data_IF_335366370120
#
_entry.id   IF_335366370120
#
_cell.length_a   1.000
_cell.length_b   1.000
_cell.length_c   1.000
_cell.angle_alpha   90.00
_cell.angle_beta   90.00
_cell.angle_gamma   90.00
#
_symmetry.space_group_name_H-M   'P 1'
#
loop_
_entity.id
_entity.type
_entity.pdbx_description
1 polymer ?
#
# COMPACT_ATOMS: atom_id res chain seq x y z
N UNK A 1 -41.64 23.96 13.22
CA UNK A 1 -40.45 23.22 12.24
C UNK A 1 -39.31 23.28 13.23
N UNK A 2 -38.98 22.17 13.81
CA UNK A 2 -37.91 22.06 14.59
C UNK A 2 -36.90 21.46 13.66
N UNK A 3 -35.95 22.50 13.24
CA UNK A 3 -34.68 22.33 12.72
C UNK A 3 -33.84 21.36 13.07
N UNK A 4 -33.64 20.44 12.92
CA UNK A 4 -33.03 19.55 13.63
C UNK A 4 -31.12 20.15 13.35
N UNK A 5 -30.78 20.17 14.15
CA UNK A 5 -29.31 20.73 14.11
C UNK A 5 -28.50 19.95 13.63
N UNK A 6 -27.73 20.03 12.62
CA UNK A 6 -26.90 18.69 12.04
C UNK A 6 -25.71 18.91 13.63
N UNK A 7 -25.38 17.48 13.98
CA UNK A 7 -24.38 17.24 14.99
C UNK A 7 -22.71 17.90 14.54
N UNK A 8 -22.47 18.64 15.51
CA UNK A 8 -21.11 19.18 14.77
C UNK A 8 -20.42 18.55 14.40
N UNK A 9 -19.28 18.87 13.46
CA UNK A 9 -18.58 18.28 12.84
C UNK A 9 -17.40 17.96 13.90
N UNK A 10 -16.68 16.75 14.00
CA UNK A 10 -15.77 16.15 14.70
C UNK A 10 -14.41 16.74 14.18
N UNK A 11 -14.30 17.01 15.02
CA UNK A 11 -12.61 18.03 15.23
C UNK A 11 -11.77 17.80 14.24
N UNK A 12 -11.58 19.29 13.58
CA UNK A 12 -10.89 18.56 12.19
C UNK A 12 -9.07 18.84 12.45
N UNK A 13 -8.32 18.35 13.15
CA UNK A 13 -7.59 18.45 13.73
C UNK A 13 -6.20 18.56 13.05
N UNK A 14 -6.69 17.28 12.32
CA UNK A 14 -5.08 16.58 10.97
C UNK A 14 -4.99 17.64 9.88
N UNK A 15 -5.86 18.33 9.57
CA UNK A 15 -5.98 19.02 8.20
C UNK A 15 -5.10 20.73 8.66
N UNK A 16 -5.00 20.66 9.79
CA UNK A 16 -4.99 21.93 10.36
C UNK A 16 -3.28 21.81 10.57
N UNK A 17 -3.37 20.56 10.73
CA UNK A 17 -1.58 20.27 11.33
C UNK A 17 -0.61 19.98 10.35
N UNK A 18 -0.64 20.06 9.42
CA UNK A 18 -0.09 20.29 7.61
C UNK A 18 0.53 18.59 8.00
N UNK A 19 1.71 19.04 6.78
CA UNK A 19 2.38 17.90 6.29
C UNK A 19 4.02 18.25 6.58
N UNK A 20 4.57 16.56 6.71
CA UNK A 20 6.08 16.86 6.24
C UNK A 20 6.62 16.23 4.86
N UNK A 21 7.38 17.05 4.04
CA UNK A 21 7.46 17.22 2.57
C UNK A 21 8.79 16.50 2.58
N UNK A 22 9.32 15.67 2.10
CA UNK A 22 10.23 14.95 1.49
C UNK A 22 10.75 14.84 -0.02
N UNK A 23 11.50 15.50 0.17
CA UNK A 23 12.40 15.91 -1.36
C UNK A 23 13.43 15.26 -2.19
N UNK A 24 13.79 15.10 -3.33
CA UNK A 24 14.70 15.01 -4.29
C UNK A 24 15.71 16.10 -4.02
N UNK A 25 17.19 15.76 -3.87
CA UNK A 25 18.17 16.73 -3.72
C UNK A 25 18.40 17.07 -4.98
N UNK A 26 18.49 16.40 -6.17
CA UNK A 26 19.12 16.54 -7.52
C UNK A 26 17.96 17.53 -8.62
N UNK A 27 16.81 18.34 -7.73
CA UNK A 27 16.08 19.24 -8.57
C UNK A 27 16.08 20.03 -7.59
N UNK A 28 16.42 21.30 -8.17
CA UNK A 28 16.09 22.53 -7.63
C UNK A 28 15.15 23.52 -7.33
N UNK A 29 14.08 23.10 -8.43
CA UNK A 29 12.89 23.71 -8.14
C UNK A 29 11.75 23.34 -7.11
N UNK A 30 11.95 24.53 -5.93
CA UNK A 30 11.68 24.48 -4.41
C UNK A 30 10.08 24.01 -4.66
N UNK A 31 9.24 24.25 -5.65
CA UNK A 31 7.73 23.87 -5.77
C UNK A 31 7.59 22.17 -6.35
N UNK A 32 8.68 21.92 -7.23
CA UNK A 32 8.44 20.58 -8.04
C UNK A 32 9.69 19.61 -7.29
N UNK A 33 10.41 19.18 -6.52
CA UNK A 33 11.14 18.68 -5.74
C UNK A 33 10.78 17.75 -4.99
N UNK A 34 9.15 17.67 -4.50
CA UNK A 34 8.84 17.08 -3.90
C UNK A 34 8.47 15.73 -3.73
N UNK A 35 8.90 14.67 -3.04
CA UNK A 35 8.75 13.03 -3.62
C UNK A 35 7.24 12.67 -2.93
N UNK A 36 7.23 12.73 -2.14
CA UNK A 36 6.20 12.10 -0.90
C UNK A 36 6.35 13.31 -0.19
N UNK A 37 4.33 13.27 0.68
CA UNK A 37 4.23 14.38 1.90
C UNK A 37 3.53 13.02 3.00
N UNK A 38 3.89 13.26 3.97
CA UNK A 38 3.09 12.51 4.87
C UNK A 38 2.24 13.36 6.37
N UNK A 39 1.12 13.19 6.67
CA UNK A 39 0.46 13.94 7.23
C UNK A 39 1.19 13.66 8.85
N UNK A 40 0.82 14.50 9.85
CA UNK A 40 1.61 14.70 11.27
C UNK A 40 0.94 13.78 12.13
N UNK A 41 0.80 12.63 12.01
CA UNK A 41 0.12 11.23 12.96
C UNK A 41 0.62 10.91 14.03
N UNK A 42 1.95 11.03 14.12
CA UNK A 42 3.01 10.42 15.29
C UNK A 42 3.04 11.50 16.34
N UNK A 43 2.83 10.92 17.65
CA UNK A 43 2.97 12.14 18.84
C UNK A 43 4.51 11.35 18.93
N UNK A 44 5.32 12.65 19.85
CA UNK A 44 6.77 12.69 20.62
C UNK A 44 6.36 11.99 21.45
N UNK A 45 7.09 11.13 22.33
CA UNK A 45 6.85 10.30 23.65
C UNK A 45 7.36 11.55 24.60
N UNK A 46 8.09 12.54 24.59
CA UNK A 46 8.22 13.46 25.26
C UNK A 46 7.15 14.67 25.10
N UNK A 47 6.49 14.99 24.30
CA UNK A 47 5.77 15.85 24.06
C UNK A 47 4.20 15.38 22.79
N UNK A 48 3.15 15.02 24.03
CA UNK A 48 2.28 14.55 23.60
C UNK A 48 1.15 15.38 22.54
N UNK A 49 1.94 16.71 22.69
CA UNK A 49 0.95 17.84 21.82
C UNK A 49 1.39 18.30 20.60
N UNK A 50 2.79 17.33 20.41
CA UNK A 50 2.84 18.07 19.06
C UNK A 50 3.40 16.31 18.04
N UNK A 51 2.79 16.61 16.80
CA UNK A 51 2.94 15.64 15.83
C UNK A 51 3.65 15.83 14.75
N UNK A 52 4.09 14.63 14.38
CA UNK A 52 5.03 14.29 13.08
C UNK A 52 5.00 12.90 12.75
N UNK A 53 5.69 12.36 12.01
CA UNK A 53 6.02 11.16 11.20
C UNK A 53 6.94 10.35 11.69
N UNK A 54 6.42 8.97 11.71
CA UNK A 54 7.65 7.86 12.25
C UNK A 54 8.68 7.77 11.25
N UNK A 55 9.71 7.36 11.82
CA UNK A 55 11.10 8.08 11.02
C UNK A 55 11.22 6.48 10.05
N UNK A 56 11.37 5.47 10.53
CA UNK A 56 11.54 4.61 9.52
C UNK A 56 10.24 4.16 8.86
N UNK A 57 8.86 4.72 9.28
CA UNK A 57 8.22 4.42 8.34
C UNK A 57 8.26 5.70 7.09
N UNK A 58 8.73 6.79 7.27
CA UNK A 58 8.84 7.62 6.21
C UNK A 58 10.57 7.94 5.47
N UNK A 59 11.50 7.13 6.70
CA UNK A 59 12.94 6.70 5.65
C UNK A 59 12.24 5.40 4.40
N UNK A 60 11.84 4.36 5.04
CA UNK A 60 11.23 3.52 4.35
C UNK A 60 10.32 3.81 2.95
N UNK A 61 9.65 4.24 2.88
CA UNK A 61 8.69 5.12 1.68
C UNK A 61 9.51 6.16 0.88
N UNK A 62 10.48 6.66 1.27
CA UNK A 62 11.41 7.68 0.61
C UNK A 62 12.62 5.98 -0.29
N UNK A 63 12.83 5.37 0.45
CA UNK A 63 13.97 4.71 -0.14
C UNK A 63 13.06 3.56 -1.22
N UNK A 64 11.66 3.19 -1.20
CA UNK A 64 10.67 2.59 -2.03
C UNK A 64 10.91 3.43 -3.60
N UNK A 65 10.21 4.71 -3.22
CA UNK A 65 10.27 5.52 -4.70
C UNK A 65 11.41 6.30 -4.92
N UNK A 66 12.36 5.90 -4.40
CA UNK A 66 13.96 6.11 -4.50
C UNK A 66 14.10 4.78 -5.05
N UNK A 67 13.15 4.08 -6.21
CA UNK A 67 13.54 2.52 -6.79
C UNK A 67 14.99 1.65 -5.80
N UNK A 68 14.21 1.51 -4.33
CA UNK A 68 14.22 0.41 -3.12
C UNK A 68 16.49 1.03 -2.83
N UNK A 69 16.54 2.00 -2.74
CA UNK A 69 17.84 2.80 -2.47
C UNK A 69 18.07 2.48 -0.82
N UNK A 70 18.21 1.47 -0.13
CA UNK A 70 17.63 1.15 0.76
C UNK A 70 19.14 1.86 2.25
N UNK A 71 20.37 2.28 1.12
CA UNK A 71 21.35 2.75 1.59
C UNK A 71 21.06 4.18 1.92
N UNK A 72 20.11 4.73 1.33
CA UNK A 72 19.78 6.19 1.51
C UNK A 72 19.38 6.40 3.02
N UNK A 73 19.08 7.96 3.08
CA UNK A 73 19.14 8.77 4.40
C UNK A 73 18.49 9.74 4.10
N UNK A 74 17.90 10.04 5.34
CA UNK A 74 17.66 11.62 5.35
C UNK A 74 18.20 12.84 6.43
N UNK A 75 17.99 14.08 5.29
CA UNK A 75 18.93 14.96 5.83
C UNK A 75 17.90 16.40 6.03
N UNK A 76 17.95 17.67 6.94
CA UNK A 76 17.60 18.70 6.64
C UNK A 76 18.32 19.45 5.63
N UNK A 77 19.59 19.39 5.48
CA UNK A 77 20.06 20.17 4.31
C UNK A 77 20.36 19.40 2.94
N UNK A 78 20.01 20.56 1.87
CA UNK A 78 20.13 19.72 0.72
C UNK A 78 21.97 19.41 0.02
N UNK A 79 22.29 20.97 0.45
CA UNK A 79 24.04 21.20 -0.01
C UNK A 79 25.10 21.29 0.54
N UNK A 80 24.89 20.38 1.82
CA UNK A 80 25.59 19.47 2.82
C UNK A 80 24.40 18.69 3.78
N UNK A 81 24.05 17.62 3.04
CA UNK A 81 23.39 16.93 3.62
C UNK A 81 24.35 15.78 4.75
N UNK A 82 23.82 16.31 5.92
CA UNK A 82 24.04 15.16 6.96
C UNK A 82 23.03 14.07 7.44
N UNK A 83 23.25 12.62 7.82
CA UNK A 83 22.16 11.87 8.37
C UNK A 83 21.62 12.59 9.54
N UNK A 84 20.65 12.51 9.46
CA UNK A 84 19.31 13.16 11.21
C UNK A 84 20.15 12.15 12.02
N UNK A 85 19.64 12.63 13.51
CA UNK A 85 20.13 12.02 14.56
C UNK A 85 18.82 11.39 15.06
N UNK A 86 17.83 11.87 14.69
CA UNK A 86 16.67 10.96 15.55
C UNK A 86 16.97 9.47 14.96
N UNK A 87 16.24 8.87 16.00
CA UNK A 87 16.58 7.19 15.71
C UNK A 87 15.77 6.35 15.03
N UNK A 88 15.41 5.65 14.75
CA UNK A 88 14.31 4.79 13.81
C UNK A 88 13.06 4.80 13.95
N UNK A 89 13.45 4.22 15.88
CA UNK A 89 11.69 4.17 16.35
C UNK A 89 11.13 5.97 16.50
N UNK A 90 11.82 6.69 16.34
CA UNK A 90 11.48 8.34 16.81
C UNK A 90 10.83 9.02 15.75
N UNK A 91 10.30 10.27 16.16
CA UNK A 91 9.11 11.16 14.90
C UNK A 91 9.51 12.11 14.56
N UNK A 92 9.85 12.00 13.21
CA UNK A 92 10.72 13.21 12.14
C UNK A 92 9.39 14.74 12.82
N UNK A 93 9.80 15.76 13.09
CA UNK A 93 9.35 17.24 13.82
C UNK A 93 9.29 18.33 12.32
N UNK A 94 10.48 17.92 11.68
CA UNK A 94 11.06 18.98 10.51
C UNK A 94 9.67 19.40 9.71
N UNK A 95 9.38 20.40 8.93
CA UNK A 95 8.92 20.38 7.95
C UNK A 95 9.36 20.06 6.35
N UNK A 96 10.98 19.38 6.52
CA UNK A 96 10.62 19.50 5.16
C UNK A 96 12.37 18.21 5.25
N UNK A 97 12.30 17.14 5.16
CA UNK A 97 13.54 16.35 4.50
C UNK A 97 14.05 16.36 3.45
N UNK A 98 15.10 16.05 2.92
CA UNK A 98 15.95 15.50 1.93
C UNK A 98 16.20 14.05 2.16
N UNK A 99 15.90 13.33 0.81
CA UNK A 99 15.99 11.80 0.88
C UNK A 99 17.39 12.06 -0.11
N UNK A 100 18.64 11.59 0.94
CA UNK A 100 20.20 11.30 -0.16
C UNK A 100 20.31 10.08 -0.37
N UNK A 101 20.58 9.85 -1.39
CA UNK A 101 21.34 8.44 -2.52
C UNK A 101 22.57 8.42 -2.31
N UNK A 102 23.40 7.51 -1.32
CA UNK A 102 25.32 7.57 -1.39
C UNK A 102 25.64 7.72 -2.86
N UNK A 103 26.11 8.85 -3.65
CA UNK A 103 26.46 8.41 -4.66
C UNK A 103 25.92 8.96 -6.14
N UNK A 104 24.94 9.06 -5.79
CA UNK A 104 23.85 9.42 -6.84
C UNK A 104 22.89 10.54 -6.18
N UNK A 105 23.64 12.11 -6.58
CA UNK A 105 22.60 13.17 -6.32
C UNK A 105 21.20 13.25 -7.47
N UNK A 106 20.73 12.66 -8.56
CA UNK A 106 20.03 12.75 -8.79
C UNK A 106 19.44 10.84 -9.21
N UNK A 107 19.25 10.51 -8.04
CA UNK A 107 18.37 9.32 -8.13
C UNK A 107 17.41 8.92 -8.92
N UNK A 108 16.81 7.57 -9.95
CA UNK A 108 16.09 7.68 -10.75
C UNK A 108 14.41 7.26 -9.38
N UNK A 109 13.60 7.64 -9.72
CA UNK A 109 12.17 7.53 -8.95
C UNK A 109 11.14 6.72 -9.68
N UNK A 110 10.57 6.00 -9.11
CA UNK A 110 9.75 4.56 -9.19
C UNK A 110 8.12 5.22 -9.46
N UNK A 111 7.90 5.57 -11.13
CA UNK A 111 7.26 6.38 -11.25
C UNK A 111 5.78 5.56 -11.03
N UNK A 112 5.68 5.01 -11.20
CA UNK A 112 4.07 3.76 -11.16
C UNK A 112 4.54 2.10 -9.79
N UNK A 113 3.58 1.36 -9.87
CA UNK A 113 3.27 0.59 -8.76
C UNK A 113 3.99 -0.57 -9.60
N UNK A 114 3.29 -0.87 -10.85
CA UNK A 114 3.65 -1.47 -12.28
C UNK A 114 5.04 -1.61 -12.85
N UNK A 115 5.97 -0.31 -12.55
CA UNK A 115 7.36 -0.08 -12.80
C UNK A 115 8.12 -0.49 -11.51
N UNK A 116 7.82 -0.94 -10.45
CA UNK A 116 8.52 -1.08 -9.68
C UNK A 116 9.21 -2.79 -9.55
N UNK A 117 9.55 -2.67 -8.96
CA UNK A 117 10.77 -4.19 -8.81
C UNK A 117 10.55 -4.59 -7.24
N UNK A 118 10.31 -5.47 -6.77
CA UNK A 118 10.01 -5.90 -5.52
C UNK A 118 11.44 -6.62 -5.44
N UNK A 119 12.10 -6.18 -4.05
CA UNK A 119 13.39 -6.39 -4.05
C UNK A 119 13.63 -7.99 -3.14
N UNK A 120 13.67 -8.68 -4.19
CA UNK A 120 13.41 -10.46 -3.52
C UNK A 120 14.88 -10.57 -3.06
N UNK A 121 15.95 -9.90 -3.21
CA UNK A 121 17.37 -10.20 -2.28
C UNK A 121 17.48 -9.40 -0.80
N UNK A 122 17.03 -8.42 -1.09
CA UNK A 122 17.22 -7.27 -0.16
C UNK A 122 16.56 -7.35 0.85
N UNK A 123 15.07 -7.80 0.62
CA UNK A 123 13.36 -7.72 1.70
C UNK A 123 13.97 -8.13 2.66
N UNK A 124 14.80 -9.64 2.77
CA UNK A 124 15.50 -10.23 3.91
C UNK A 124 15.99 -9.75 4.65
N UNK A 125 16.61 -8.89 4.52
CA UNK A 125 18.24 -7.83 5.23
C UNK A 125 17.09 -6.64 5.51
N UNK A 126 15.65 -6.31 4.89
CA UNK A 126 15.11 -5.09 5.92
C UNK A 126 14.42 -5.19 7.05
N UNK A 127 14.56 -3.93 7.76
CA UNK A 127 13.93 -4.50 8.79
C UNK A 127 12.03 -4.26 8.70
N UNK A 128 11.61 -5.20 8.18
CA UNK A 128 10.65 -5.80 8.14
C UNK A 128 10.32 -6.81 8.89
N UNK A 129 9.56 -6.85 9.75
CA UNK A 129 9.49 -8.43 11.28
C UNK A 129 8.81 -9.16 10.73
N UNK A 130 8.98 -10.72 10.88
CA UNK A 130 8.36 -11.75 10.69
C UNK A 130 6.64 -11.86 11.81
N UNK A 131 5.66 -12.05 10.91
CA UNK A 131 4.64 -12.39 11.76
C UNK A 131 4.58 -13.39 12.45
N UNK A 132 4.34 -13.34 13.49
CA UNK A 132 4.30 -14.43 14.66
C UNK A 132 2.63 -14.60 15.36
N UNK A 133 2.13 -14.68 14.74
CA UNK A 133 1.05 -15.55 14.73
C UNK A 133 0.67 -16.48 16.07
N UNK A 134 0.57 -15.75 17.38
CA UNK A 134 0.26 -16.40 18.63
C UNK A 134 -0.83 -17.63 18.47
N UNK A 135 -0.61 -18.60 18.47
CA UNK A 135 -1.31 -19.82 17.69
C UNK A 135 -2.80 -19.40 18.88
N UNK A 136 -3.83 -19.41 18.17
CA UNK A 136 -5.48 -19.44 18.98
C UNK A 136 -6.44 -18.58 18.53
N UNK A 137 -7.29 -19.70 17.41
CA UNK A 137 -8.79 -19.06 16.86
C UNK A 137 -8.50 -17.45 16.49
N UNK A 138 -8.46 -17.60 15.18
CA UNK A 138 -8.19 -16.56 13.90
C UNK A 138 -9.93 -15.75 14.34
N UNK A 139 -10.03 -14.53 14.73
CA UNK A 139 -11.10 -13.90 15.55
C UNK A 139 -11.63 -13.83 13.89
N UNK A 140 -13.10 -13.77 14.18
CA UNK A 140 -13.55 -13.99 12.93
C UNK A 140 -14.11 -12.21 12.72
N UNK A 141 -13.19 -11.48 12.54
CA UNK A 141 -13.25 -10.25 12.62
C UNK A 141 -12.41 -9.25 12.12
N UNK A 142 -13.02 -7.94 11.73
CA UNK A 142 -12.27 -7.14 10.92
C UNK A 142 -10.66 -6.63 11.82
N UNK A 143 -9.74 -7.08 11.30
CA UNK A 143 -8.16 -6.62 11.60
C UNK A 143 -8.01 -5.91 12.27
N UNK A 144 -8.74 -4.46 11.79
CA UNK A 144 -8.08 -3.00 12.56
C UNK A 144 -9.86 -2.85 13.42
N UNK A 145 -10.93 -3.16 13.80
CA UNK A 145 -11.68 -3.03 14.42
C UNK A 145 -12.24 -3.89 15.13
N UNK A 146 -12.18 -5.09 14.72
CA UNK A 146 -12.21 -6.63 15.38
C UNK A 146 -13.78 -6.73 15.46
N UNK A 147 -14.75 -5.74 14.77
CA UNK A 147 -16.48 -6.06 14.43
C UNK A 147 -16.10 -7.27 13.35
N UNK A 148 -16.96 -8.11 14.00
CA UNK A 148 -17.60 -9.24 12.95
C UNK A 148 -18.78 -9.45 12.21
N UNK A 149 -19.14 -7.80 12.25
CA UNK A 149 -20.08 -7.65 11.19
C UNK A 149 -19.76 -6.53 9.85
N UNK A 150 -20.23 -7.15 8.44
CA UNK A 150 -19.91 -6.55 7.15
C UNK A 150 -18.73 -6.64 6.74
N UNK A 151 -17.90 -7.83 6.70
CA UNK A 151 -16.36 -7.96 6.61
C UNK A 151 -16.37 -8.29 5.05
N UNK A 152 -15.15 -8.07 4.84
CA UNK A 152 -15.20 -8.45 3.21
C UNK A 152 -13.44 -9.01 3.22
N UNK A 153 -13.13 -9.92 2.11
CA UNK A 153 -11.91 -10.08 1.45
C UNK A 153 -10.99 -9.13 1.50
N UNK A 154 -10.32 -8.07 1.90
CA UNK A 154 -9.12 -6.98 1.12
C UNK A 154 -7.97 -8.08 0.52
N UNK A 155 -7.85 -7.44 -0.67
CA UNK A 155 -6.08 -8.22 -0.70
C UNK A 155 -4.96 -7.26 -0.51
N UNK A 156 -4.25 -7.80 0.06
CA UNK A 156 -2.95 -6.90 0.81
C UNK A 156 -2.17 -6.16 -0.58
N UNK A 157 -1.82 -7.04 -1.86
CA UNK A 157 -1.38 -7.12 -3.07
C UNK A 157 -2.80 -6.99 -4.10
N UNK A 158 -3.45 -5.61 -4.42
CA UNK A 158 -5.04 -5.89 -5.05
C UNK A 158 -4.52 -6.22 -6.34
N UNK A 159 -5.79 -7.28 -6.83
CA UNK A 159 -6.31 -7.85 -7.81
C UNK A 159 -6.17 -7.10 -9.06
N UNK A 160 -6.00 -5.77 -9.18
CA UNK A 160 -5.81 -5.18 -10.29
C UNK A 160 -4.54 -5.15 -10.77
N UNK A 161 -3.42 -5.48 -9.94
CA UNK A 161 -2.04 -5.62 -9.82
C UNK A 161 -1.60 -7.22 -10.16
N UNK A 162 -2.62 -7.93 -10.83
CA UNK A 162 -1.96 -9.50 -10.98
C UNK A 162 -0.83 -9.62 -11.98
N UNK A 163 -0.41 -8.12 -12.97
CA UNK A 163 0.47 -8.21 -13.77
C UNK A 163 1.65 -8.29 -12.99
N UNK A 164 1.38 -6.80 -12.12
CA UNK A 164 2.71 -7.03 -11.50
C UNK A 164 3.65 -8.15 -10.34
N UNK A 165 2.15 -8.91 -9.43
CA UNK A 165 2.39 -9.90 -8.85
C UNK A 165 3.53 -11.14 -9.58
N UNK A 166 2.84 -11.28 -10.91
CA UNK A 166 3.02 -12.33 -11.83
C UNK A 166 4.19 -12.45 -11.92
N UNK A 167 5.24 -10.91 -12.96
CA UNK A 167 6.51 -10.22 -13.19
C UNK A 167 7.10 -10.85 -11.69
N UNK A 168 6.67 -9.88 -10.54
CA UNK A 168 7.60 -10.29 -9.95
C UNK A 168 7.58 -11.13 -8.77
N UNK A 169 6.82 -12.69 -9.40
CA UNK A 169 7.30 -13.83 -8.33
C UNK A 169 6.38 -13.78 -7.28
N UNK A 170 5.68 -13.21 -6.57
CA UNK A 170 5.17 -12.81 -5.78
C UNK A 170 4.36 -14.26 -4.32
N UNK A 171 3.97 -14.97 -5.81
CA UNK A 171 3.71 -16.48 -5.26
C UNK A 171 5.15 -17.49 -4.66
N UNK A 172 5.88 -16.96 -4.57
CA UNK A 172 7.14 -17.48 -3.81
C UNK A 172 6.97 -17.36 -2.35
N UNK A 173 6.23 -16.16 -2.18
CA UNK A 173 6.19 -16.08 -0.57
C UNK A 173 5.05 -16.38 0.13
N UNK A 174 4.12 -17.19 -0.72
CA UNK A 174 2.89 -18.14 -0.23
C UNK A 174 3.01 -19.49 0.56
N UNK A 175 4.57 -19.58 0.38
CA UNK A 175 5.07 -20.90 1.39
C UNK A 175 4.47 -22.25 0.48
N UNK A 176 3.74 -22.51 -0.48
CA UNK A 176 3.16 -23.16 -0.60
C UNK A 176 2.11 -23.62 -0.78
N UNK A 177 1.52 -22.29 -0.13
CA UNK A 177 -0.55 -22.22 -0.64
C UNK A 177 -1.22 -21.94 -1.79
N UNK A 178 -1.78 -22.87 -2.24
CA UNK A 178 -2.34 -22.98 -4.08
C UNK A 178 -2.86 -21.77 -3.88
N UNK A 179 -3.44 -20.70 -5.25
CA UNK A 179 -4.13 -19.70 -5.17
C UNK A 179 -3.81 -18.42 -5.67
N UNK A 180 -2.22 -18.56 -5.47
CA UNK A 180 -1.57 -17.46 -6.69
C UNK A 180 -2.26 -16.13 -6.19
N UNK A 181 -2.85 -15.07 -6.60
CA UNK A 181 -3.03 -13.78 -5.83
C UNK A 181 -4.44 -13.86 -4.99
N UNK A 182 -4.85 -14.62 -5.04
CA UNK A 182 -6.46 -14.97 -4.21
C UNK A 182 -6.09 -16.09 -2.86
N UNK A 183 -4.57 -16.37 -2.77
CA UNK A 183 -4.24 -17.29 -1.49
C UNK A 183 -4.36 -16.28 -0.13
N UNK A 184 -4.34 -17.17 0.51
CA UNK A 184 -4.47 -16.17 2.26
C UNK A 184 -3.81 -15.68 2.67
N UNK A 185 -2.32 -15.23 2.31
CA UNK A 185 -1.56 -15.18 3.14
C UNK A 185 -1.57 -13.51 2.16
N UNK A 186 -2.29 -13.31 0.83
CA UNK A 186 -2.51 -12.27 0.69
C UNK A 186 -3.74 -11.45 1.21
N UNK A 187 -4.43 -11.83 1.84
CA UNK A 187 -5.87 -11.69 2.18
C UNK A 187 -6.21 -11.05 3.75
N UNK A 188 -6.49 -9.94 4.01
CA UNK A 188 -7.16 -9.38 5.00
C UNK A 188 -8.65 -8.93 5.18
N UNK A 189 -9.29 -9.75 6.35
CA UNK A 189 -10.15 -9.26 6.74
C UNK A 189 -10.69 -7.93 6.79
N UNK A 190 -11.95 -6.79 6.42
CA UNK A 190 -11.57 -5.70 6.84
C UNK A 190 -13.10 -5.55 6.76
N UNK A 191 -13.60 -4.63 7.69
CA UNK A 191 -14.99 -4.21 7.23
C UNK A 191 -15.49 -2.67 6.08
N UNK A 192 -16.25 -3.38 5.57
CA UNK A 192 -16.41 -2.70 3.68
C UNK A 192 -16.12 -0.89 4.13
N UNK A 193 -16.07 -0.22 5.33
CA UNK A 193 -15.89 0.99 5.47
C UNK A 193 -14.12 1.10 5.34
N UNK A 194 -13.83 0.34 6.56
CA UNK A 194 -12.27 -0.02 6.16
C UNK A 194 -11.49 -0.49 4.93
N UNK A 195 -12.54 -1.33 4.67
CA UNK A 195 -11.71 -1.76 3.50
C UNK A 195 -11.85 -0.84 2.06
N UNK A 196 -12.89 -0.05 1.89
CA UNK A 196 -12.83 1.13 1.43
C UNK A 196 -11.39 2.17 1.26
N UNK A 197 -11.26 2.17 2.48
CA UNK A 197 -10.25 3.38 2.72
C UNK A 197 -9.33 2.96 2.28
N UNK A 198 -9.03 1.58 2.86
CA UNK A 198 -7.82 0.78 2.57
C UNK A 198 -7.28 0.75 0.97
N UNK A 199 -7.99 0.61 0.28
CA UNK A 199 -7.86 0.31 -1.13
C UNK A 199 -8.15 2.13 -1.70
N UNK A 200 -8.45 2.63 -1.34
CA UNK A 200 -8.12 4.16 -1.58
C UNK A 200 -7.05 4.89 -0.82
N UNK A 201 -5.96 4.03 -0.66
CA UNK A 201 -4.36 4.12 0.08
C UNK A 201 -4.71 4.89 1.12
N UNK A 202 -5.78 5.60 1.93
CA UNK A 202 -5.58 6.61 3.15
C UNK A 202 -4.83 6.02 3.89
N UNK A 203 -4.68 4.80 4.33
CA UNK A 203 -3.89 4.15 5.05
C UNK A 203 -3.08 2.95 4.76
N UNK A 204 -2.00 2.70 5.87
CA UNK A 204 -1.27 1.43 5.43
C UNK A 204 -1.40 0.87 6.81
N UNK A 205 -0.36 -0.08 6.59
CA UNK A 205 -0.09 -1.31 8.02
C UNK A 205 1.73 -1.75 7.86
N UNK A 206 2.32 -0.67 9.33
CA UNK A 206 3.48 -0.89 9.28
C UNK A 206 3.88 -1.01 10.58
N UNK A 207 4.89 -1.84 10.23
CA UNK A 207 5.56 -2.03 11.85
C UNK A 207 5.73 -1.29 12.72
N UNK A 208 5.68 -1.02 13.60
CA UNK A 208 5.77 -0.05 15.17
C UNK A 208 6.35 -0.98 15.83
N UNK A 209 7.45 0.27 16.90
CA UNK A 209 8.33 -0.52 18.05
C UNK A 209 6.83 -0.20 19.08
N UNK A 210 7.17 -1.34 20.07
CA UNK A 210 6.04 -1.56 20.70
C UNK A 210 7.22 -1.46 21.99
N UNK A 211 6.76 -0.55 23.48
CA UNK A 211 7.70 -0.85 24.27
C UNK A 211 7.61 -2.16 25.75
N UNK A 212 7.23 -2.94 24.58
CA UNK A 212 6.69 -4.22 25.67
C UNK A 212 7.37 -5.49 24.52
N UNK A 213 7.18 -6.93 24.98
CA UNK A 213 6.94 -8.17 24.20
C UNK A 213 5.62 -8.30 23.93
N UNK A 214 5.59 -8.27 22.34
CA UNK A 214 6.34 -8.69 21.17
C UNK A 214 7.50 -7.43 20.78
N UNK A 215 8.77 -7.14 20.99
CA UNK A 215 9.04 -5.43 20.84
C UNK A 215 8.66 -4.55 19.69
N UNK A 216 7.83 -5.24 18.47
CA UNK A 216 7.04 -4.39 17.46
C UNK A 216 5.34 -5.06 17.49
N UNK A 217 4.70 -4.43 16.63
CA UNK A 217 3.33 -4.84 16.43
C UNK A 217 3.03 -4.38 14.80
N UNK A 218 2.62 -4.73 14.16
CA UNK A 218 1.82 -4.39 12.56
C UNK A 218 0.74 -3.11 13.55
N UNK A 219 1.04 -1.87 12.91
CA UNK A 219 -0.73 -0.77 13.05
C UNK A 219 -0.74 -0.46 11.48
N UNK A 220 -1.51 0.26 12.22
CA UNK A 220 -2.31 1.23 11.28
C UNK A 220 -1.33 2.65 10.72
N UNK A 221 -1.40 3.31 9.92
CA UNK A 221 -0.43 4.27 9.63
C UNK A 221 -0.90 5.17 8.83
N UNK A 222 -1.46 6.45 8.93
CA UNK A 222 -2.55 7.03 8.20
C UNK A 222 -1.44 8.26 6.93
N UNK A 223 -1.72 7.75 5.71
CA UNK A 223 -0.96 8.56 5.06
C UNK A 223 -1.47 9.99 4.16
N UNK A 224 -3.03 9.74 4.31
CA UNK A 224 -3.70 11.32 3.71
C UNK A 224 -4.31 12.53 4.88
N UNK A 225 -4.13 13.91 4.60
CA UNK A 225 -4.51 14.56 5.83
C UNK A 225 -6.45 15.03 5.15
N UNK A 226 -6.78 14.56 4.25
CA UNK A 226 -8.02 14.71 3.56
C UNK A 226 -9.07 14.44 4.37
N UNK A 227 -9.93 15.44 4.30
CA UNK A 227 -11.51 15.26 5.67
C UNK A 227 -12.27 14.13 5.47
N UNK A 228 -12.19 13.08 4.86
CA UNK A 228 -12.61 11.44 5.17
C UNK A 228 -11.40 10.73 6.27
N UNK A 229 -10.02 11.31 5.43
CA UNK A 229 -9.04 10.24 6.14
C UNK A 229 -8.89 10.85 7.96
N UNK A 230 -9.18 12.56 8.02
CA UNK A 230 -8.64 13.13 9.15
C UNK A 230 -9.59 12.42 10.37
N UNK A 231 -11.04 11.61 9.98
CA UNK A 231 -11.68 10.88 10.73
C UNK A 231 -10.90 9.67 11.17
N UNK A 232 -10.76 8.93 10.18
CA UNK A 232 -10.03 7.26 10.65
C UNK A 232 -9.15 7.83 11.51
N UNK A 233 -8.15 8.66 11.04
CA UNK A 233 -6.86 8.65 11.91
C UNK A 233 -7.70 8.92 13.70
N UNK A 234 -8.52 9.65 13.88
CA UNK A 234 -8.53 9.72 14.90
C UNK A 234 -9.06 8.29 15.94
N UNK A 235 -9.87 7.28 15.13
CA UNK A 235 -9.78 6.31 15.88
C UNK A 235 -8.74 5.17 15.54
N UNK A 236 -7.90 5.28 14.42
CA UNK A 236 -7.70 4.17 14.48
C UNK A 236 -6.09 4.41 13.78
N UNK A 237 -5.64 5.64 14.37
CA UNK A 237 -3.76 5.33 13.84
C UNK A 237 -3.30 4.68 14.78
N UNK A 238 -1.99 4.29 14.78
CA UNK A 238 -1.49 3.35 15.65
C UNK A 238 -1.78 2.82 16.35
N UNK A 239 -3.31 1.45 15.67
CA UNK A 239 -4.14 1.07 16.48
C UNK A 239 -3.10 -0.67 15.76
N UNK A 240 -3.05 -1.63 16.61
CA UNK A 240 -2.69 -2.94 16.06
C UNK A 240 -3.36 -3.51 14.69
N UNK A 241 -3.15 -3.83 14.37
CA UNK A 241 -3.53 -4.88 13.19
C UNK A 241 -3.42 -6.19 13.36
N UNK A 242 -4.45 -6.90 13.92
CA UNK A 242 -4.84 -8.16 14.25
C UNK A 242 -5.14 -9.20 13.09
N UNK A 243 -4.89 -10.56 13.13
CA UNK A 243 -5.22 -12.10 11.92
C UNK A 243 -4.71 -11.59 11.02
N UNK A 244 -3.43 -11.13 10.78
CA UNK A 244 -2.48 -11.47 9.80
C UNK A 244 -1.94 -12.78 10.01
N UNK A 245 -1.49 -13.20 8.43
CA UNK A 245 -0.98 -14.51 8.67
C UNK A 245 0.88 -14.69 8.74
N UNK A 246 0.96 -16.05 8.91
CA UNK A 246 2.40 -15.72 9.36
C UNK A 246 3.63 -15.14 7.87
N UNK A 247 2.68 -15.75 6.56
CA UNK A 247 3.38 -15.75 5.27
C UNK A 247 2.95 -14.01 5.29
N UNK A 248 2.18 -13.29 5.56
CA UNK A 248 1.47 -11.99 4.88
C UNK A 248 2.76 -10.92 5.02
N UNK A 249 3.59 -11.64 5.51
CA UNK A 249 4.70 -10.35 6.07
C UNK A 249 5.32 -9.54 4.16
N UNK A 250 5.73 -10.54 3.01
CA UNK A 250 6.18 -9.58 1.83
C UNK A 250 4.74 -8.91 1.18
N UNK A 251 3.69 -9.40 1.53
CA UNK A 251 1.90 -8.90 0.97
C UNK A 251 2.15 -7.53 1.29
N UNK A 252 2.53 -7.26 2.86
CA UNK A 252 2.18 -5.85 3.36
C UNK A 252 3.48 -5.21 3.21
N UNK A 253 4.25 -5.36 3.07
CA UNK A 253 5.13 -4.58 2.08
C UNK A 253 5.51 -4.12 1.14
N UNK A 254 5.07 -5.33 -0.01
CA UNK A 254 4.15 -4.44 -1.09
C UNK A 254 3.13 -3.84 -1.09
N UNK A 255 2.19 -3.86 -0.27
CA UNK A 255 1.04 -3.34 -0.20
C UNK A 255 1.34 -1.71 0.46
N UNK A 256 2.53 -1.51 1.47
CA UNK A 256 3.17 -0.33 1.54
C UNK A 256 3.72 0.08 0.68
N UNK A 257 4.38 -0.29 -0.15
CA UNK A 257 5.10 0.04 -1.75
C UNK A 257 3.86 0.71 -2.58
N UNK A 258 2.91 -0.12 -2.78
CA UNK A 258 2.01 0.48 -3.15
C UNK A 258 1.09 1.68 -3.33
N UNK A 259 0.89 1.95 -2.05
CA UNK A 259 0.19 2.88 -1.40
C UNK A 259 1.34 4.26 -1.48
N UNK A 260 2.73 4.09 -1.16
CA UNK A 260 3.81 5.23 -0.75
C UNK A 260 3.73 5.93 -2.50
N UNK A 261 3.89 4.86 -3.45
CA UNK A 261 4.58 5.46 -4.90
C UNK A 261 3.55 6.45 -5.27
N UNK A 262 2.52 6.08 -5.37
CA UNK A 262 1.33 7.10 -5.89
C UNK A 262 1.80 8.49 -4.72
N UNK A 263 2.15 8.56 -4.05
CA UNK A 263 2.59 10.35 -3.97
C UNK A 263 3.71 10.99 -4.46
N UNK A 264 4.34 10.18 -5.52
CA UNK A 264 5.14 10.37 -6.28
C UNK A 264 3.93 11.47 -7.51
N UNK A 265 3.04 11.10 -7.68
CA UNK A 265 2.62 11.47 -9.00
C UNK A 265 2.84 13.12 -9.39
N UNK A 266 2.45 13.90 -8.16
CA UNK A 266 3.11 15.90 -8.16
C UNK A 266 4.49 15.91 -8.86
N UNK A 267 5.22 14.81 -8.28
CA UNK A 267 6.84 14.92 -8.93
C UNK A 267 6.91 14.86 -10.01
N UNK A 268 6.22 13.83 -10.78
CA UNK A 268 6.16 13.32 -12.25
C UNK A 268 5.16 14.56 -12.86
N UNK A 269 4.15 15.29 -12.30
CA UNK A 269 3.37 15.80 -13.38
C UNK A 269 3.76 17.58 -13.37
N UNK A 270 5.07 17.74 -13.17
CA UNK A 270 5.38 18.80 -12.44
C UNK A 270 6.05 19.99 -13.78
N UNK A 271 6.14 18.79 -14.88
CA UNK A 271 6.52 19.31 -16.59
C UNK A 271 7.91 19.34 -16.86
N UNK A 272 8.70 19.24 -16.03
CA UNK A 272 10.36 18.94 -16.06
C UNK A 272 10.49 17.20 -16.11
N UNK A 273 11.93 16.99 -17.00
CA UNK A 273 12.14 15.88 -17.54
C UNK A 273 12.36 15.72 -15.91
N UNK A 274 12.55 14.34 -16.02
CA UNK A 274 12.80 12.98 -14.45
C UNK A 274 14.10 12.02 -15.35
N UNK A 275 14.28 11.49 -14.15
CA UNK A 275 14.92 10.35 -14.40
C UNK A 275 14.06 9.23 -13.07
N UNK A 276 13.65 8.46 -14.48
CA UNK A 276 12.28 7.38 -14.22
C UNK A 276 12.86 5.79 -14.05
N UNK A 277 12.42 5.00 -13.25
CA UNK A 277 12.75 3.44 -13.57
C UNK A 277 11.27 3.30 -14.60
N UNK A 278 11.54 2.21 -15.48
CA UNK A 278 10.54 2.01 -16.11
C UNK A 278 10.64 0.33 -16.57
N UNK A 279 10.18 -0.27 -16.45
CA UNK A 279 9.72 -2.14 -16.45
C UNK A 279 9.69 -2.05 -18.37
N UNK A 280 10.57 -2.60 -19.08
CA UNK A 280 10.12 -3.23 -20.02
C UNK A 280 10.08 -4.96 -20.55
N UNK A 281 9.29 -5.68 -21.00
CA UNK A 281 9.24 -6.87 -21.83
C UNK A 281 10.26 -6.86 -23.14
N UNK A 282 10.74 -7.74 -22.84
CA UNK A 282 11.63 -8.11 -24.04
C UNK A 282 10.55 -9.13 -24.85
N UNK A 283 10.91 -9.51 -26.26
CA UNK A 283 10.13 -9.82 -26.81
C UNK A 283 9.92 -11.72 -26.43
N UNK A 284 11.19 -12.20 -25.83
CA UNK A 284 10.94 -13.39 -24.94
C UNK A 284 10.08 -13.54 -23.63
N UNK A 285 9.25 -12.17 -23.15
CA UNK A 285 8.52 -12.12 -21.62
C UNK A 285 9.68 -11.77 -20.68
N UNK A 286 11.15 -11.59 -20.66
CA UNK A 286 12.19 -11.45 -19.75
C UNK A 286 11.18 -9.64 -19.53
N UNK A 287 11.17 -9.52 -17.83
CA UNK A 287 11.21 -8.11 -17.58
C UNK A 287 12.56 -7.46 -17.51
N UNK A 288 13.23 -6.40 -18.03
CA UNK A 288 14.29 -5.79 -17.48
C UNK A 288 13.57 -4.37 -16.80
N UNK A 289 14.44 -3.52 -15.76
CA UNK A 289 14.31 -2.70 -15.10
C UNK A 289 15.35 -1.21 -15.68
N UNK A 290 14.84 -0.11 -16.50
CA UNK A 290 15.81 0.23 -16.88
C UNK A 290 15.60 2.10 -16.24
N UNK A 291 16.61 2.58 -16.11
CA UNK A 291 16.52 4.02 -15.89
C UNK A 291 16.78 4.90 -17.19
N UNK A 292 15.60 5.50 -16.99
CA UNK A 292 15.53 6.86 -18.81
C UNK A 292 15.07 8.00 -17.80
N UNK A 293 15.89 9.13 -18.60
CA UNK A 293 15.34 10.45 -18.54
C UNK A 293 14.31 11.13 -19.44
N UNK A 294 13.14 10.78 -18.86
CA UNK A 294 11.51 10.98 -19.41
C UNK A 294 11.04 12.69 -19.75
N UNK A 295 11.06 13.40 -20.49
CA UNK A 295 10.52 14.39 -20.59
C UNK A 295 8.88 14.61 -19.89
N UNK A 296 8.74 15.73 -19.56
CA UNK A 296 7.35 16.24 -19.04
C UNK A 296 6.33 15.96 -19.84
N UNK A 297 6.30 16.41 -20.53
CA UNK A 297 5.45 15.27 -21.68
C UNK A 297 4.70 14.49 -21.58
N UNK A 298 5.78 13.39 -21.99
CA UNK A 298 6.10 12.06 -22.09
C UNK A 298 5.54 11.52 -20.65
N UNK A 299 5.65 12.05 -19.55
CA UNK A 299 5.51 11.51 -18.30
C UNK A 299 4.18 12.19 -17.86
N UNK A 300 3.49 13.44 -18.46
CA UNK A 300 2.01 13.34 -18.47
C UNK A 300 1.09 12.29 -19.38
N UNK A 301 1.80 12.16 -20.53
CA UNK A 301 1.03 11.11 -21.90
C UNK A 301 1.17 9.75 -20.41
N UNK A 302 2.23 9.56 -19.81
CA UNK A 302 2.26 7.89 -19.40
C UNK A 302 1.81 7.72 -17.98
N UNK A 303 1.32 8.61 -17.66
CA UNK A 303 0.54 8.76 -15.95
C UNK A 303 0.01 9.94 -15.38
N UNK A 304 -0.70 10.74 -16.87
CA UNK A 304 -1.20 11.88 -16.26
C UNK A 304 -2.83 11.74 -16.09
N UNK A 305 -2.92 10.56 -16.79
CA UNK A 305 -4.90 10.39 -16.50
C UNK A 305 -5.06 9.18 -15.62
N UNK A 306 -5.47 9.27 -14.46
CA UNK A 306 -5.65 8.32 -13.51
C UNK A 306 -6.31 8.85 -12.47
N UNK A 307 -7.05 9.18 -11.59
CA UNK A 307 -7.97 9.43 -10.65
C UNK A 307 -8.04 8.16 -9.27
N UNK A 308 -7.49 8.09 -8.00
CA UNK A 308 -7.72 7.08 -7.41
C UNK A 308 -7.29 6.06 -7.79
N UNK A 309 -7.21 5.37 -8.66
CA UNK A 309 -6.63 3.88 -9.09
C UNK A 309 -5.30 4.11 -9.82
N UNK A 310 -4.59 3.72 -10.01
CA UNK A 310 -2.93 4.11 -9.73
C UNK A 310 -2.70 3.71 -11.53
N UNK A 311 -1.91 5.28 -11.72
CA UNK A 311 -1.43 5.99 -13.08
C UNK A 311 -0.85 4.49 -14.14
N UNK A 312 -1.59 3.60 -14.67
CA UNK A 312 -1.26 2.39 -15.49
C UNK A 312 -0.74 2.73 -16.73
N UNK A 313 0.18 2.77 -17.20
CA UNK A 313 0.96 3.60 -18.44
C UNK A 313 -0.12 2.66 -19.38
N UNK A 314 -0.43 3.48 -20.58
CA UNK A 314 -1.18 3.90 -21.73
C UNK A 314 -0.74 1.96 -22.51
N UNK A 315 -1.78 1.19 -22.66
CA UNK A 315 -1.54 -0.06 -23.67
C UNK A 315 -1.48 1.00 -25.14
N UNK A 316 -0.23 1.38 -26.08
CA UNK A 316 -0.34 1.71 -26.84
C UNK A 316 -1.13 0.42 -27.93
N UNK A 317 -2.39 1.31 -27.84
CA UNK A 317 -3.87 0.79 -28.60
C UNK A 317 -3.34 2.04 -29.92
N UNK A 318 -2.72 1.88 -31.39
CA UNK A 318 -2.98 2.37 -32.53
C UNK A 318 -4.16 2.63 -32.46
N UNK A 319 -4.46 4.29 -32.68
CA UNK A 319 -5.33 4.78 -32.60
C UNK A 319 -5.84 4.76 -34.68
N UNK A 320 -6.15 3.42 -35.29
CA UNK A 320 -6.29 3.71 -36.40
C UNK A 320 -7.45 4.05 -36.88
N UNK A 321 -7.95 5.58 -37.61
CA UNK A 321 -9.15 6.33 -37.69
C UNK A 321 -9.60 5.71 -39.06
N UNK A 322 -10.29 5.18 -38.96
CA UNK A 322 -11.58 4.64 -40.11
C UNK A 322 -12.86 4.42 -39.91
N UNK A 323 -13.63 5.36 -40.65
CA UNK A 323 -14.70 5.72 -40.46
C UNK A 323 -15.81 4.13 -41.09
N UNK A 324 -16.88 3.72 -40.89
CA UNK A 324 -18.12 3.05 -41.84
C UNK A 324 -18.12 1.41 -41.41
N UNK A 325 -19.31 1.18 -40.63
CA UNK A 325 -20.31 0.04 -40.82
C UNK A 325 -19.55 -1.06 -41.19
N UNK A 326 -19.62 -2.55 -40.06
CA UNK A 326 -19.81 -3.63 -40.78
C UNK A 326 -20.22 -4.49 -39.20
N UNK A 327 -21.40 -4.77 -39.45
CA UNK A 327 -21.46 -5.74 -38.10
C UNK A 327 -20.79 -6.75 -38.28
N UNK A 328 -20.52 -7.47 -36.91
CA UNK A 328 -19.93 -8.47 -37.06
C UNK A 328 -19.85 -9.26 -35.57
N UNK A 329 -21.19 -10.36 -35.32
CA UNK A 329 -21.30 -11.12 -34.26
C UNK A 329 -19.69 -11.76 -33.94
N UNK A 330 -19.77 -12.01 -33.33
CA UNK A 330 -19.08 -12.86 -32.41
C UNK A 330 -19.41 -13.77 -31.51
N UNK A 331 -19.54 -15.02 -31.99
CA UNK A 331 -20.37 -16.09 -31.55
C UNK A 331 -19.38 -16.61 -30.30
N UNK A 332 -20.13 -16.97 -29.03
CA UNK A 332 -19.70 -17.33 -27.79
C UNK A 332 -20.42 -18.87 -27.81
N UNK A 333 -19.25 -19.54 -28.05
CA UNK A 333 -19.24 -20.91 -28.19
C UNK A 333 -19.77 -21.27 -26.50
N UNK A 334 -20.76 -22.22 -26.37
CA UNK A 334 -21.73 -22.35 -25.25
C UNK A 334 -21.71 -23.66 -24.64
N UNK A 335 -20.23 -23.79 -24.17
CA UNK A 335 -20.11 -25.00 -23.14
C UNK A 335 -21.31 -24.91 -21.74
N UNK A 336 -22.63 -25.74 -22.23
CA UNK A 336 -23.15 -26.33 -21.39
C UNK A 336 -22.83 -27.72 -20.42
N UNK A 337 -22.34 -27.71 -19.27
CA UNK A 337 -22.53 -28.82 -18.37
C UNK A 337 -23.68 -28.05 -17.42
N UNK A 338 -24.76 -29.16 -17.03
CA UNK A 338 -26.13 -28.82 -16.31
C UNK A 338 -26.13 -29.26 -15.28
N UNK A 339 -26.33 -28.58 -14.27
CA UNK A 339 -27.09 -28.95 -12.76
C UNK A 339 -26.94 -28.20 -11.65
N UNK A 340 -27.76 -27.23 -11.27
CA UNK A 340 -27.74 -26.87 -9.78
C UNK A 340 -28.06 -25.78 -9.45
N UNK A 341 -29.23 -25.13 -9.63
CA UNK A 341 -29.47 -23.74 -8.69
C UNK A 341 -29.18 -24.08 -7.42
N UNK A 342 -28.62 -23.54 -6.66
CA UNK A 342 -28.61 -22.84 -5.40
C UNK A 342 -29.02 -21.40 -5.08
N UNK A 343 -29.90 -21.28 -4.88
CA UNK A 343 -30.09 -19.86 -3.70
C UNK A 343 -29.62 -20.17 -2.83
N UNK A 344 -29.17 -18.68 -2.57
CA UNK A 344 -28.80 -18.36 -1.29
C UNK A 344 -29.75 -18.69 -0.34
N UNK A 345 -29.06 -19.98 0.91
CA UNK A 345 -30.00 -19.41 2.03
C UNK A 345 -28.98 -19.08 2.89
N UNK A 346 -29.59 -18.56 3.96
CA UNK A 346 -28.21 -18.12 5.37
C UNK A 346 -27.85 -19.58 6.09
N UNK A 347 -27.26 -19.54 6.71
CA UNK A 347 -26.40 -20.13 8.02
C UNK A 347 -27.00 -21.28 8.42
N UNK A 348 -27.18 -22.22 8.65
CA UNK A 348 -28.02 -23.77 9.22
C UNK A 348 -26.86 -24.10 10.40
N UNK A 349 -26.92 -23.37 11.97
CA UNK A 349 -26.40 -24.07 12.59
C UNK A 349 -25.95 -25.63 12.91
N UNK A 350 -27.28 -26.14 12.52
CA UNK A 350 -27.05 -27.66 12.49
C UNK A 350 -25.94 -28.50 11.47
N UNK A 351 -25.58 -28.11 10.59
CA UNK A 351 -24.28 -27.90 9.85
C UNK A 351 -22.74 -27.97 10.17
N UNK A 352 -22.68 -26.83 10.92
CA UNK A 352 -21.92 -26.69 11.77
C UNK A 352 -21.23 -27.83 13.14
N UNK A 353 -22.62 -28.37 13.75
CA UNK A 353 -22.89 -29.01 15.14
C UNK A 353 -22.07 -30.33 14.86
N UNK A 354 -22.86 -30.69 13.44
CA UNK A 354 -22.27 -32.09 12.68
C UNK A 354 -21.01 -32.26 12.24
N UNK A 355 -20.32 -31.19 11.53
CA UNK A 355 -18.78 -30.92 11.42
C UNK A 355 -18.16 -31.02 12.50
N UNK A 356 -18.46 -30.49 13.59
CA UNK A 356 -17.56 -30.18 14.63
C UNK A 356 -17.93 -31.73 15.16
N UNK A 357 -19.02 -32.57 15.09
CA UNK A 357 -18.82 -33.95 15.73
C UNK A 357 -18.16 -35.07 15.24
N UNK A 358 -17.67 -34.52 14.02
CA UNK A 358 -16.77 -35.62 13.13
C UNK A 358 -15.51 -35.06 13.14
N UNK A 359 -15.05 -34.05 13.69
CA UNK A 359 -13.41 -33.84 13.73
C UNK A 359 -13.66 -34.15 15.03
N UNK A 360 -14.56 -34.09 16.17
CA UNK A 360 -13.95 -34.84 17.65
C UNK A 360 -13.52 -36.12 17.12
N UNK A 361 -14.23 -36.91 16.69
CA UNK A 361 -14.53 -38.34 16.06
C UNK A 361 -13.16 -38.65 15.77
N UNK A 362 -12.65 -38.06 14.54
CA UNK A 362 -11.50 -37.96 13.96
C UNK A 362 -10.05 -37.45 15.08
N UNK A 363 -10.49 -36.90 16.27
CA UNK A 363 -9.18 -37.05 17.61
C UNK A 363 -9.42 -37.69 18.20
N UNK A 364 -9.66 -38.56 18.56
CA UNK A 364 -10.14 -39.85 19.25
C UNK A 364 -10.56 -38.92 20.81
N UNK A 365 -10.70 -37.86 20.89
CA UNK A 365 -11.69 -37.25 22.00
C UNK A 365 -12.85 -37.85 22.14
N UNK A 366 -13.16 -38.88 22.95
CA UNK A 366 -14.99 -39.10 23.45
C UNK A 366 -15.03 -38.53 24.75
#
# INVERSE_FOLDING_TARGET
MSVRAAPPPPAHDLAARGCIVFRHPGYSHTCWDYILSLPRVDTHPSEPNEYGVHHATALLACQIIGNNAFDGYLSTSRENPEKITTPADGVLMEANYFFIVPGNAKYPVVPSFQDWKFPQTEFESLWWPNITTGLLDLVSGCAVTQCAYSLEKAHLVPQTEKVWYRRNSMFTHSCGQLGGIDNNANLLYLRIDTHRSFDNKDWVIVPKPTYSDPEFTYAVHVLDCDKPAAQFYTNWHNCEVLNLQDNSKAYLFARFAWAVIQGVKPFLMAGIPRNIVRVEADKKGTSTWEVKLVSGKELDELYGEGGSEGATPRKNLKRTRSQADSETEWEEEDERSVDGILTHTPFDPVELSIRLEMIKRRKGED
#
